data_IF_631621242384
#
_entry.id   IF_631621242384
#
_cell.length_a   1.000
_cell.length_b   1.000
_cell.length_c   1.000
_cell.angle_alpha   90.00
_cell.angle_beta   90.00
_cell.angle_gamma   90.00
#
_symmetry.space_group_name_H-M   'P 1'
#
loop_
_entity.id
_entity.type
_entity.pdbx_description
1 polymer ?
#
# COMPACT_ATOMS: atom_id res chain seq x y z
N UNK A 1 -25.37 5.73 -9.04
CA UNK A 1 -25.69 5.51 -7.50
C UNK A 1 -24.51 6.60 -6.59
N UNK A 2 -25.21 7.42 -6.10
CA UNK A 2 -23.83 8.21 -5.45
C UNK A 2 -23.44 7.93 -4.01
N UNK A 3 -22.17 8.05 -4.31
CA UNK A 3 -20.99 7.74 -3.61
C UNK A 3 -21.83 8.67 -2.48
N UNK A 4 -21.58 7.64 -0.98
CA UNK A 4 -22.25 8.70 0.27
C UNK A 4 -20.47 9.56 0.93
N UNK A 5 -20.57 10.58 0.65
CA UNK A 5 -19.31 11.62 0.67
C UNK A 5 -19.53 11.21 2.21
N UNK A 6 -18.47 10.51 3.55
CA UNK A 6 -18.72 10.67 4.55
C UNK A 6 -18.76 11.83 5.61
N UNK A 7 -19.41 13.05 5.00
CA UNK A 7 -19.83 14.13 5.68
C UNK A 7 -20.25 14.08 6.69
N UNK A 8 -20.46 15.01 7.67
CA UNK A 8 -20.84 14.88 9.20
C UNK A 8 -22.10 15.55 9.13
N UNK A 9 -23.44 14.75 9.48
CA UNK A 9 -24.60 15.25 9.38
C UNK A 9 -25.09 16.56 10.29
N UNK A 10 -25.62 17.38 8.81
CA UNK A 10 -26.12 19.01 10.04
C UNK A 10 -26.89 18.82 10.64
N UNK A 11 -26.83 19.62 11.91
CA UNK A 11 -27.05 19.84 13.64
C UNK A 11 -26.35 18.97 14.10
N UNK A 12 -25.26 18.38 13.65
CA UNK A 12 -24.51 17.53 14.30
C UNK A 12 -22.90 18.20 15.27
N UNK A 13 -23.00 19.44 14.29
CA UNK A 13 -21.64 20.10 14.89
C UNK A 13 -22.49 20.76 16.12
N UNK A 14 -23.68 21.09 16.53
CA UNK A 14 -24.05 21.75 17.92
C UNK A 14 -24.34 20.84 19.33
N UNK A 15 -23.91 19.45 18.79
CA UNK A 15 -24.06 18.56 19.46
C UNK A 15 -22.41 17.93 20.23
N UNK A 16 -21.64 18.52 20.57
CA UNK A 16 -20.16 18.39 20.93
C UNK A 16 -19.81 16.76 21.74
N UNK A 17 -20.81 16.85 22.35
CA UNK A 17 -20.58 15.47 23.22
C UNK A 17 -20.91 14.22 22.44
N UNK A 18 -21.84 14.09 21.20
CA UNK A 18 -22.06 13.18 20.72
C UNK A 18 -21.15 12.88 19.53
N UNK A 19 -20.72 14.12 19.06
CA UNK A 19 -19.85 14.18 17.47
C UNK A 19 -18.29 13.68 17.89
N UNK A 20 -17.69 13.63 19.29
CA UNK A 20 -16.75 13.39 19.85
C UNK A 20 -16.42 11.78 19.87
N UNK A 21 -17.97 10.70 19.58
CA UNK A 21 -17.66 9.45 19.41
C UNK A 21 -17.98 9.11 17.87
N UNK A 22 -17.80 10.03 16.76
CA UNK A 22 -18.20 9.47 15.23
C UNK A 22 -16.68 9.81 14.80
N UNK A 23 -16.59 9.07 14.15
CA UNK A 23 -15.00 8.80 13.13
C UNK A 23 -15.64 10.08 12.03
N UNK A 24 -14.53 11.25 12.35
CA UNK A 24 -15.11 12.11 10.96
C UNK A 24 -14.10 11.78 9.85
N UNK A 25 -12.92 11.48 10.06
CA UNK A 25 -11.56 10.70 8.89
C UNK A 25 -11.45 9.74 8.54
N UNK A 26 -12.23 8.99 8.55
CA UNK A 26 -12.72 7.62 8.05
C UNK A 26 -13.31 7.86 6.90
N UNK A 27 -13.58 7.06 5.51
CA UNK A 27 -13.82 7.13 4.76
C UNK A 27 -14.29 5.58 3.64
N UNK A 28 -14.96 5.62 3.49
CA UNK A 28 -15.39 4.29 2.42
C UNK A 28 -14.59 4.50 1.18
N UNK A 29 -13.94 3.32 0.64
CA UNK A 29 -13.38 3.01 -0.57
C UNK A 29 -13.78 1.35 -0.80
N UNK A 30 -14.42 1.59 -2.46
CA UNK A 30 -14.63 0.48 -3.01
C UNK A 30 -13.56 0.00 -3.95
N UNK A 31 -13.39 -1.20 -3.29
CA UNK A 31 -12.19 -2.25 -3.88
C UNK A 31 -12.50 -2.84 -4.78
N UNK A 32 -12.44 -2.95 -6.10
CA UNK A 32 -12.49 -4.23 -7.25
C UNK A 32 -12.15 -5.14 -7.52
N UNK A 33 -11.98 -6.33 -7.12
CA UNK A 33 -11.57 -7.37 -7.19
C UNK A 33 -11.48 -7.85 -9.03
N UNK A 34 -10.06 -7.79 -9.72
CA UNK A 34 -10.42 -8.19 -11.08
C UNK A 34 -10.29 -9.90 -11.07
N UNK A 35 -11.36 -10.39 -11.27
CA UNK A 35 -11.83 -11.75 -11.24
C UNK A 35 -11.07 -12.28 -12.30
N UNK A 36 -10.17 -13.65 -12.28
CA UNK A 36 -10.10 -14.17 -13.53
C UNK A 36 -11.18 -14.57 -14.48
N UNK A 37 -11.43 -14.22 -15.71
CA UNK A 37 -12.68 -15.28 -16.26
C UNK A 37 -12.82 -16.72 -15.40
N UNK A 38 -13.92 -16.90 -15.05
CA UNK A 38 -13.73 -18.66 -15.31
C UNK A 38 -14.21 -19.15 -17.12
N UNK A 39 -13.95 -20.65 -16.80
CA UNK A 39 -13.66 -21.20 -17.95
C UNK A 39 -15.06 -20.87 -19.30
N UNK A 40 -16.10 -20.34 -18.27
CA UNK A 40 -17.67 -20.57 -18.64
C UNK A 40 -17.31 -18.82 -19.32
N UNK A 41 -16.29 -18.13 -19.49
CA UNK A 41 -15.96 -16.45 -19.97
C UNK A 41 -17.02 -15.65 -19.09
N UNK A 42 -17.80 -15.80 -17.71
CA UNK A 42 -18.05 -15.04 -16.93
C UNK A 42 -17.18 -14.67 -15.92
N UNK A 43 -16.59 -13.69 -15.46
CA UNK A 43 -16.16 -12.45 -15.19
C UNK A 43 -16.30 -11.45 -13.70
N UNK A 44 -16.83 -12.37 -12.33
CA UNK A 44 -17.49 -11.75 -11.43
C UNK A 44 -16.42 -10.77 -10.75
N UNK A 45 -16.28 -9.60 -10.70
CA UNK A 45 -15.58 -8.94 -10.14
C UNK A 45 -16.49 -8.63 -8.99
N UNK A 46 -15.77 -8.71 -8.01
CA UNK A 46 -16.00 -8.57 -6.09
C UNK A 46 -15.78 -7.15 -6.09
N UNK A 47 -16.57 -6.08 -5.81
CA UNK A 47 -16.42 -5.12 -5.40
C UNK A 47 -16.83 -5.12 -3.51
N UNK A 48 -15.88 -4.88 -3.20
CA UNK A 48 -15.45 -4.94 -1.72
C UNK A 48 -15.41 -3.47 -1.49
N UNK A 49 -16.72 -3.19 -0.59
CA UNK A 49 -16.50 -1.45 0.06
C UNK A 49 -15.99 -2.10 1.63
N UNK A 50 -14.78 -1.30 1.92
CA UNK A 50 -13.89 -0.97 2.83
C UNK A 50 -14.35 0.78 3.38
N UNK A 51 -14.82 0.73 4.87
CA UNK A 51 -14.86 1.65 5.69
C UNK A 51 -13.29 1.40 6.19
N UNK A 52 -12.32 2.27 6.41
CA UNK A 52 -11.61 2.30 7.61
C UNK A 52 -9.92 3.35 7.09
N UNK A 53 -8.84 2.78 6.91
CA UNK A 53 -7.95 3.73 7.33
C UNK A 53 -6.42 2.40 6.22
N UNK A 54 -5.89 2.89 5.77
CA UNK A 54 -4.89 2.52 4.60
C UNK A 54 -3.17 2.53 5.22
N UNK A 55 -2.77 1.86 4.80
CA UNK A 55 -1.39 2.30 5.32
C UNK A 55 -0.65 2.08 3.82
N UNK A 56 0.37 3.40 3.31
CA UNK A 56 1.02 3.17 2.29
C UNK A 56 3.14 2.86 2.64
N UNK A 57 3.30 2.29 2.35
CA UNK A 57 4.84 1.69 2.50
C UNK A 57 5.63 1.83 1.51
N UNK A 58 7.10 2.27 1.95
CA UNK A 58 8.08 1.47 0.89
C UNK A 58 8.79 0.69 1.83
N UNK A 59 9.37 0.13 1.11
CA UNK A 59 10.42 -1.31 1.81
C UNK A 59 11.69 -1.24 0.93
N UNK A 60 12.81 -1.98 1.60
CA UNK A 60 14.12 -2.36 0.78
C UNK A 60 13.81 -3.19 -0.28
N UNK A 61 14.40 -3.75 -1.12
CA UNK A 61 14.00 -4.63 -1.85
C UNK A 61 14.89 -5.74 -1.34
N UNK A 62 16.22 -5.76 -0.96
CA UNK A 62 17.05 -6.85 -0.87
C UNK A 62 16.66 -7.52 0.48
N UNK A 63 16.28 -6.46 1.83
CA UNK A 63 16.03 -7.01 2.77
C UNK A 63 14.89 -6.97 3.36
N UNK A 64 13.80 -6.26 2.68
CA UNK A 64 12.34 -6.06 3.15
C UNK A 64 12.14 -5.86 4.40
N UNK A 65 13.14 -4.68 4.69
CA UNK A 65 12.84 -3.82 5.27
C UNK A 65 12.09 -2.72 5.10
N UNK A 66 10.69 -2.53 6.53
CA UNK A 66 10.28 -1.22 5.87
C UNK A 66 10.71 0.03 6.13
N UNK A 67 10.93 1.03 5.19
CA UNK A 67 11.66 2.53 5.18
C UNK A 67 10.66 3.43 5.37
N UNK A 68 10.34 4.05 4.90
CA UNK A 68 8.91 5.36 5.05
C UNK A 68 7.99 4.95 4.73
N UNK A 69 6.82 5.08 5.91
CA UNK A 69 5.45 4.73 5.63
C UNK A 69 4.48 6.30 5.79
N UNK A 70 3.40 6.45 5.58
CA UNK A 70 2.38 6.90 5.72
C UNK A 70 0.69 5.99 6.40
N UNK A 71 -0.42 6.68 6.79
CA UNK A 71 -1.27 5.86 7.28
C UNK A 71 -2.45 7.30 7.08
N UNK A 72 -3.08 7.02 6.01
CA UNK A 72 -4.26 7.82 4.96
C UNK A 72 -6.03 7.28 5.96
N UNK A 73 -6.80 7.80 5.18
CA UNK A 73 -8.22 7.20 5.39
C UNK A 73 -8.25 6.25 3.93
N UNK A 74 -8.98 5.16 4.08
CA UNK A 74 -9.32 4.01 3.09
C UNK A 74 -9.26 4.83 1.54
N UNK A 75 -9.66 5.80 1.24
CA UNK A 75 -10.46 6.55 0.28
C UNK A 75 -8.85 7.78 -0.70
N UNK A 76 -7.74 7.64 -0.03
CA UNK A 76 -6.57 8.09 -0.66
C UNK A 76 -6.78 7.20 -1.69
N UNK A 77 -5.84 8.15 -2.84
CA UNK A 77 -5.40 7.16 -3.98
C UNK A 77 -3.32 6.90 -3.65
N UNK A 78 -3.49 5.75 -4.43
CA UNK A 78 -2.11 5.39 -3.62
C UNK A 78 -1.23 6.05 -4.34
N UNK A 79 -1.41 6.53 -5.83
CA UNK A 79 -0.19 7.29 -6.48
C UNK A 79 -0.39 8.49 -6.19
N UNK A 80 -1.48 9.20 -5.62
CA UNK A 80 -1.22 10.38 -4.93
C UNK A 80 -0.29 10.72 -3.60
N UNK A 81 0.04 9.54 -2.94
CA UNK A 81 0.63 9.36 -1.70
C UNK A 81 2.25 9.20 -2.08
N UNK A 82 2.69 8.38 -3.21
CA UNK A 82 3.68 7.70 -3.50
C UNK A 82 4.84 8.68 -2.88
N UNK A 83 4.99 10.13 -3.01
CA UNK A 83 5.87 11.06 -2.92
C UNK A 83 6.58 10.76 -1.19
N UNK A 84 5.38 10.27 -0.76
CA UNK A 84 5.11 10.63 1.19
C UNK A 84 6.15 9.35 1.67
N UNK A 85 6.46 8.80 0.38
CA UNK A 85 6.88 6.89 1.04
C UNK A 85 8.25 6.89 0.33
N UNK A 86 8.52 7.50 -0.55
CA UNK A 86 9.81 7.86 -1.02
C UNK A 86 10.81 7.96 -0.13
N UNK A 87 12.15 7.28 0.39
CA UNK A 87 13.21 7.47 1.22
C UNK A 87 14.24 8.34 0.43
N UNK A 88 14.60 8.99 0.76
CA UNK A 88 15.73 10.25 0.37
C UNK A 88 17.04 9.27 1.05
N UNK A 89 16.99 8.80 2.01
CA UNK A 89 18.41 8.19 2.26
C UNK A 89 18.96 6.77 1.40
N UNK A 90 17.58 6.41 0.73
CA UNK A 90 18.10 4.84 0.04
C UNK A 90 18.83 5.50 -1.17
N UNK A 91 20.10 3.85 -1.06
CA UNK A 91 21.34 3.95 -2.50
C UNK A 91 20.99 3.42 -3.25
N UNK A 92 19.62 2.99 -3.34
CA UNK A 92 18.98 2.54 -4.81
C UNK A 92 18.14 4.00 -5.92
N UNK A 93 18.34 4.10 -6.56
CA UNK A 93 17.44 4.89 -7.81
C UNK A 93 16.41 4.24 -7.90
N UNK A 94 16.29 2.71 -8.07
CA UNK A 94 14.59 2.30 -8.51
C UNK A 94 13.79 2.57 -7.86
N UNK A 95 12.45 3.22 -8.09
CA UNK A 95 11.67 2.98 -7.89
C UNK A 95 10.13 2.07 -8.24
N UNK A 96 9.99 0.98 -7.54
CA UNK A 96 9.27 -0.14 -7.94
C UNK A 96 7.25 0.13 -7.51
N UNK A 97 6.79 0.70 -7.92
CA UNK A 97 5.34 0.26 -7.55
C UNK A 97 4.34 0.04 -8.94
N UNK A 98 2.98 0.12 -8.78
CA UNK A 98 2.00 -0.46 -9.26
C UNK A 98 1.90 0.11 -10.40
N UNK A 99 0.60 0.15 -11.24
CA UNK A 99 0.12 1.16 -12.10
C UNK A 99 -0.65 2.17 -11.93
N UNK A 100 -1.60 1.85 -10.73
CA UNK A 100 -2.14 3.51 -9.70
C UNK A 100 -1.27 4.66 -9.24
N UNK A 101 0.16 3.91 -9.09
CA UNK A 101 1.35 4.93 -8.89
C UNK A 101 1.48 5.71 -10.36
N UNK A 102 1.32 4.86 -11.41
CA UNK A 102 2.02 5.35 -12.89
C UNK A 102 1.17 6.58 -13.23
N UNK A 103 1.39 8.00 -13.33
CA UNK A 103 0.86 9.60 -13.43
C UNK A 103 2.40 10.34 -14.08
N UNK A 104 2.03 10.56 -15.45
CA UNK A 104 3.03 11.59 -15.56
C UNK A 104 3.75 12.70 -14.57
N UNK A 105 2.94 13.10 -13.88
CA UNK A 105 3.54 13.89 -12.50
C UNK A 105 3.99 13.15 -11.43
N UNK A 106 4.02 11.66 -11.15
CA UNK A 106 4.48 11.32 -10.74
C UNK A 106 6.13 10.54 -11.46
N UNK A 107 5.85 10.49 -12.66
CA UNK A 107 7.18 10.36 -13.38
C UNK A 107 8.25 11.49 -13.53
N UNK A 108 7.44 12.78 -13.78
CA UNK A 108 8.20 14.39 -13.44
C UNK A 108 8.71 13.91 -11.99
N UNK A 109 7.91 13.70 -11.22
CA UNK A 109 8.84 14.01 -9.62
C UNK A 109 9.91 13.21 -9.45
N UNK A 110 9.54 12.37 -9.88
CA UNK A 110 11.12 10.91 -9.99
C UNK A 110 12.17 11.23 -10.72
N UNK A 111 12.10 11.94 -11.82
CA UNK A 111 12.88 12.21 -12.68
C UNK A 111 13.70 13.49 -12.04
N UNK A 112 12.99 14.58 -11.59
CA UNK A 112 13.48 15.26 -10.89
C UNK A 112 14.28 15.23 -9.34
N UNK A 113 13.75 14.43 -8.65
CA UNK A 113 14.83 13.82 -7.54
C UNK A 113 15.84 12.42 -7.99
N UNK A 114 16.04 12.64 -9.53
CA UNK A 114 16.96 11.69 -9.97
C UNK A 114 16.75 9.93 -9.63
N UNK A 115 15.60 9.52 -9.55
CA UNK A 115 15.44 8.69 -9.08
C UNK A 115 14.53 7.81 -10.65
N UNK A 116 14.90 6.36 -11.11
CA UNK A 116 14.58 5.54 -12.13
C UNK A 116 13.13 4.82 -11.82
N UNK A 117 11.75 5.49 -12.55
CA UNK A 117 10.68 4.91 -12.27
C UNK A 117 10.61 3.59 -13.16
N UNK A 118 9.94 2.72 -12.49
CA UNK A 118 9.75 1.08 -12.95
C UNK A 118 8.41 1.00 -12.28
N UNK A 119 7.91 2.13 -12.57
CA UNK A 119 5.77 1.76 -12.31
C UNK A 119 5.45 0.69 -13.00
N UNK A 120 4.60 0.12 -12.98
CA UNK A 120 3.54 -1.16 -13.67
C UNK A 120 2.94 -0.26 -14.60
N UNK A 121 3.09 -0.14 -16.19
CA UNK A 121 1.94 0.10 -16.99
C UNK A 121 0.92 -0.08 -16.80
N UNK A 122 0.09 1.06 -17.22
CA UNK A 122 -1.33 0.29 -17.21
C UNK A 122 -2.09 -0.39 -19.06
N UNK A 123 -3.28 -1.21 -18.75
CA UNK A 123 -3.25 -1.83 -20.06
C UNK A 123 -4.18 -0.63 -20.64
N UNK A 124 -3.86 -0.97 -22.18
CA UNK A 124 -4.74 0.22 -23.02
C UNK A 124 -6.25 -0.37 -23.02
N UNK A 125 -6.92 0.63 -23.26
CA UNK A 125 -8.43 0.18 -23.49
C UNK A 125 -8.88 -0.64 -24.53
N UNK A 126 -9.63 -1.12 -24.40
CA UNK A 126 -9.99 -2.13 -25.93
C UNK A 126 -8.73 -2.99 -26.57
N UNK A 127 -7.78 -2.90 -26.02
CA UNK A 127 -6.63 -3.96 -26.57
C UNK A 127 -5.85 -4.89 -25.29
N UNK A 128 -5.34 -6.10 -26.14
CA UNK A 128 -4.84 -6.80 -25.50
C UNK A 128 -3.24 -5.79 -25.27
N UNK A 129 -2.68 -6.00 -24.04
CA UNK A 129 -0.98 -5.33 -23.77
C UNK A 129 -0.76 -5.90 -24.19
N UNK A 130 0.42 -5.20 -24.93
CA UNK A 130 1.69 -6.06 -25.68
C UNK A 130 2.80 -7.06 -25.09
N UNK A 131 3.41 -7.90 -25.80
CA UNK A 131 3.83 -8.96 -24.97
C UNK A 131 5.01 -8.56 -24.37
N UNK A 132 5.71 -7.57 -25.16
CA UNK A 132 7.14 -6.62 -24.70
C UNK A 132 6.61 -5.85 -23.22
N UNK A 133 5.10 -5.11 -22.93
CA UNK A 133 4.81 -4.38 -21.82
C UNK A 133 4.26 -5.21 -21.18
N UNK A 134 3.92 -6.66 -21.08
CA UNK A 134 3.39 -7.48 -20.26
C UNK A 134 4.50 -8.09 -19.35
N UNK A 135 5.58 -8.67 -20.37
CA UNK A 135 7.04 -9.30 -19.58
C UNK A 135 7.46 -8.13 -18.93
N UNK A 136 7.72 -6.87 -19.05
CA UNK A 136 8.51 -5.75 -18.25
C UNK A 136 7.52 -5.40 -17.06
N UNK A 137 6.29 -5.83 -17.04
CA UNK A 137 5.31 -5.38 -16.02
C UNK A 137 5.51 -6.56 -15.10
N UNK A 138 5.56 -8.02 -15.81
CA UNK A 138 6.02 -9.26 -15.03
C UNK A 138 6.94 -8.55 -14.47
N UNK A 139 8.05 -8.23 -14.33
CA UNK A 139 9.53 -8.17 -13.90
C UNK A 139 9.71 -7.59 -12.81
N UNK A 140 8.85 -6.11 -12.62
CA UNK A 140 8.60 -5.52 -12.03
C UNK A 140 7.75 -5.69 -10.64
N UNK A 141 6.28 -6.32 -11.50
CA UNK A 141 5.47 -6.83 -10.35
C UNK A 141 6.17 -8.03 -9.30
N UNK A 142 6.90 -8.23 -10.16
CA UNK A 142 8.17 -10.01 -9.06
C UNK A 142 8.74 -9.59 -8.18
N UNK A 143 9.16 -8.12 -8.41
CA UNK A 143 9.88 -7.57 -7.10
C UNK A 143 9.09 -6.92 -6.12
N UNK A 144 7.62 -5.99 -6.97
CA UNK A 144 7.22 -5.21 -6.10
C UNK A 144 5.86 -6.51 -5.12
N UNK A 145 6.14 -7.47 -5.14
CA UNK A 145 5.68 -8.74 -4.60
C UNK A 145 6.13 -8.70 -3.02
N UNK A 146 7.25 -8.29 -3.22
CA UNK A 146 7.99 -8.37 -1.59
C UNK A 146 7.23 -7.38 -0.95
N UNK A 147 6.90 -6.09 -1.35
CA UNK A 147 6.01 -5.40 0.12
C UNK A 147 4.83 -6.32 0.18
N UNK A 148 4.20 -6.97 -0.79
CA UNK A 148 2.81 -7.78 -0.45
C UNK A 148 2.95 -8.87 0.78
N UNK A 149 4.08 -8.98 0.57
CA UNK A 149 4.49 -10.07 1.86
C UNK A 149 4.56 -9.32 3.01
N UNK A 150 5.20 -8.37 3.16
CA UNK A 150 5.56 -7.99 4.66
C UNK A 150 3.96 -7.17 4.98
N UNK A 151 2.43 -6.60 3.89
CA UNK A 151 1.91 -6.51 4.40
C UNK A 151 0.62 -7.44 4.35
N UNK A 152 1.10 -8.72 4.00
CA UNK A 152 0.27 -9.70 4.42
C UNK A 152 0.97 -10.42 5.66
N UNK A 153 2.17 -10.22 6.04
CA UNK A 153 2.52 -10.38 6.90
C UNK A 153 1.64 -9.83 8.45
N UNK A 154 1.79 -8.39 8.40
CA UNK A 154 0.90 -7.70 9.20
C UNK A 154 -0.29 -7.83 9.29
N UNK A 155 -1.19 -8.29 8.33
CA UNK A 155 -2.41 -8.38 8.34
C UNK A 155 -3.25 -9.83 9.08
N UNK A 156 -1.99 -10.78 8.76
CA UNK A 156 -2.30 -11.94 9.29
C UNK A 156 -1.80 -12.14 10.70
N UNK A 157 -0.60 -11.80 10.79
CA UNK A 157 0.08 -12.55 12.26
C UNK A 157 -0.38 -11.86 13.51
N UNK A 158 -0.45 -10.71 12.65
CA UNK A 158 -0.98 -9.34 13.81
C UNK A 158 -2.15 -9.12 13.70
N UNK A 159 -2.95 -9.27 13.75
CA UNK A 159 -4.45 -9.64 13.28
C UNK A 159 -5.22 -8.39 13.48
N UNK A 160 -4.58 -7.15 12.94
CA UNK A 160 -4.84 -6.17 13.19
C UNK A 160 -6.06 -5.64 12.75
N UNK A 161 -7.39 -5.63 13.10
CA UNK A 161 -8.21 -4.75 12.91
C UNK A 161 -8.42 -3.24 13.89
N UNK A 162 -8.41 -2.31 13.01
CA UNK A 162 -8.34 -1.05 13.56
C UNK A 162 -9.88 -0.40 13.43
N UNK A 163 -10.31 -0.75 14.94
CA UNK A 163 -11.57 -0.01 15.73
C UNK A 163 -11.66 1.36 16.26
N UNK A 164 -10.29 2.08 15.69
CA UNK A 164 -10.13 3.22 16.48
C UNK A 164 -11.11 4.56 15.65
N UNK A 165 -11.33 5.53 16.55
CA UNK A 165 -12.10 6.48 16.14
C UNK A 165 -10.97 7.72 16.17
N UNK A 166 -10.78 8.09 14.75
CA UNK A 166 -10.38 9.60 14.18
C UNK A 166 -8.78 8.56 13.77
N UNK A 167 -8.56 9.54 12.72
CA UNK A 167 -7.11 9.09 12.10
C UNK A 167 -5.29 9.21 12.37
N UNK A 168 -5.28 10.30 13.78
CA UNK A 168 -4.12 10.12 14.32
C UNK A 168 -3.97 8.72 15.04
N UNK A 169 -4.87 8.29 15.86
CA UNK A 169 -4.66 6.99 16.64
C UNK A 169 -4.78 5.86 15.55
N UNK A 170 -4.97 5.60 14.34
CA UNK A 170 -4.76 4.68 13.41
C UNK A 170 -3.71 5.34 12.83
N UNK A 171 -3.19 6.45 12.42
CA UNK A 171 -1.68 6.48 12.10
C UNK A 171 -0.48 5.96 13.13
N UNK A 172 -0.67 6.38 14.63
CA UNK A 172 0.09 5.42 15.78
C UNK A 172 0.34 4.15 15.57
N UNK A 173 -0.89 3.38 15.76
CA UNK A 173 -0.68 1.95 15.58
C UNK A 173 -0.75 1.16 14.15
N UNK A 174 -0.25 2.05 12.83
CA UNK A 174 -0.13 1.70 11.91
C UNK A 174 1.64 1.67 11.94
N UNK A 175 2.13 2.63 12.60
CA UNK A 175 3.83 3.03 13.01
C UNK A 175 4.05 2.44 13.70
N UNK A 176 3.15 1.47 14.72
CA UNK A 176 3.78 0.31 15.70
C UNK A 176 3.88 -0.92 15.21
N UNK A 177 3.07 -1.06 13.96
CA UNK A 177 2.74 -2.45 13.50
C UNK A 177 3.55 -1.98 12.67
N UNK A 178 4.05 -1.53 11.72
CA UNK A 178 5.01 -1.28 10.84
C UNK A 178 6.46 -1.61 11.33
N UNK A 179 6.60 -0.57 12.83
CA UNK A 179 7.99 -1.06 13.52
C UNK A 179 8.02 -2.58 13.75
N UNK A 180 6.93 -2.78 14.82
CA UNK A 180 7.16 -4.70 14.92
C UNK A 180 7.32 -5.37 14.03
N UNK A 181 7.20 -5.00 12.99
CA UNK A 181 7.58 -5.97 11.61
C UNK A 181 8.42 -5.71 11.20
N UNK A 182 9.50 -4.54 10.79
CA UNK A 182 10.48 -4.02 11.39
C UNK A 182 11.34 -4.87 12.31
N UNK A 183 11.39 -4.57 13.15
CA UNK A 183 11.92 -5.34 14.27
C UNK A 183 12.14 -6.85 13.99
N UNK A 184 11.12 -8.03 13.87
CA UNK A 184 10.59 -9.16 13.46
C UNK A 184 11.44 -9.94 12.47
N UNK A 185 11.43 -8.64 11.39
CA UNK A 185 12.30 -9.20 9.81
C UNK A 185 13.46 -8.71 10.21
N UNK A 186 14.27 -8.07 11.58
CA UNK A 186 15.70 -7.84 11.22
C UNK A 186 16.32 -8.09 12.18
N UNK A 187 15.40 -8.95 13.45
CA UNK A 187 15.95 -10.68 14.45
C UNK A 187 15.99 -11.63 13.34
N UNK A 188 15.24 -11.67 12.28
CA UNK A 188 15.36 -12.75 11.21
C UNK A 188 16.30 -12.65 10.67
N UNK A 189 16.96 -11.72 9.91
CA UNK A 189 18.17 -10.85 9.39
C UNK A 189 19.18 -11.40 9.70
N UNK A 190 19.44 -11.05 11.26
CA UNK A 190 20.42 -11.43 12.27
C UNK A 190 20.96 -12.71 12.14
N UNK A 191 19.87 -13.52 12.99
CA UNK A 191 20.20 -15.10 12.83
C UNK A 191 20.20 -15.57 11.48
N UNK A 192 20.19 -15.01 10.52
CA UNK A 192 20.25 -15.70 9.21
C UNK A 192 21.90 -15.54 9.06
N UNK A 193 22.01 -14.52 9.16
CA UNK A 193 23.54 -14.18 8.89
C UNK A 193 24.73 -15.14 9.97
N UNK A 194 24.16 -14.69 11.24
CA UNK A 194 25.19 -15.91 11.97
C UNK A 194 25.10 -17.32 11.57
N UNK A 195 24.03 -17.83 10.78
CA UNK A 195 23.98 -18.93 10.65
C UNK A 195 24.83 -19.11 9.37
N UNK A 196 24.67 -18.54 8.27
CA UNK A 196 25.78 -18.58 6.96
C UNK A 196 27.04 -18.01 7.74
N UNK A 197 27.31 -17.36 8.72
CA UNK A 197 28.65 -17.27 9.33
C UNK A 197 29.13 -18.35 10.21
N UNK A 198 28.67 -19.60 10.48
CA UNK A 198 28.77 -20.85 11.60
C UNK A 198 30.12 -21.62 10.48
N UNK A 199 31.34 -21.94 10.55
CA UNK A 199 31.70 -23.09 9.62
C UNK A 199 31.00 -24.40 9.92
N UNK A 200 30.88 -24.84 9.02
CA UNK A 200 30.79 -26.68 9.03
C UNK A 200 31.92 -26.84 9.54
N UNK A 201 31.39 -27.38 11.10
CA UNK A 201 32.25 -28.40 11.86
C UNK A 201 32.19 -29.54 11.40
#
# INVERSE_FOLDING_TARGET
MGGHKGQVPEGLADKPAWLRHKDRDVRWSVMFSQAKPREDGAQIDLALEALGYRNHVSIDRRHGLIGVWTGTHAAAHDGARLEEVLDASNTDGGVWADNACHSATNDEMLGARGLVSRLDRKKPKGRPMSGRTRRANAARSAIRATVQHVLAHQKGLMSVVLRMIDLFRARVTVGLVDLACGMRRLVWLSCRGERASRPCG
#
